data_IF_084783509025
#
_entry.id   IF_084783509025
#
_cell.length_a   1.000
_cell.length_b   1.000
_cell.length_c   1.000
_cell.angle_alpha   90.00
_cell.angle_beta   90.00
_cell.angle_gamma   90.00
#
_symmetry.space_group_name_H-M   'P 1'
#
loop_
_entity.id
_entity.type
_entity.pdbx_description
1 polymer ?
#
# COMPACT_ATOMS: atom_id res chain seq x y z
N UNK A 1 -4.64 -0.88 4.10
CA UNK A 1 -4.91 0.45 4.51
C UNK A 1 -5.41 1.33 3.44
N UNK A 2 -6.51 1.91 3.44
CA UNK A 2 -7.13 2.83 2.13
C UNK A 2 -6.43 4.16 2.00
N UNK A 3 -6.26 3.82 0.58
CA UNK A 3 -5.73 4.88 0.37
C UNK A 3 -6.24 5.56 -1.25
N UNK A 4 -6.28 7.02 -1.65
CA UNK A 4 -6.88 7.43 -2.41
C UNK A 4 -6.63 7.21 -3.49
N UNK A 5 -6.91 6.79 -4.75
CA UNK A 5 -6.57 6.11 -6.21
C UNK A 5 -5.50 7.42 -6.80
N UNK A 6 -5.22 8.69 -6.83
CA UNK A 6 -4.88 9.24 -7.12
C UNK A 6 -3.35 9.52 -6.19
N UNK A 7 -3.53 9.05 -5.24
CA UNK A 7 -2.13 8.89 -4.34
C UNK A 7 -0.97 7.84 -4.92
N UNK A 8 -0.93 8.61 -5.72
CA UNK A 8 0.20 7.74 -6.81
C UNK A 8 1.78 7.12 -5.92
N UNK A 9 2.23 8.13 -5.02
CA UNK A 9 3.25 8.08 -4.58
C UNK A 9 3.31 6.52 -3.48
N UNK A 10 1.83 6.79 -2.44
CA UNK A 10 1.41 5.67 -1.33
C UNK A 10 1.51 4.17 -2.42
N UNK A 11 0.72 4.47 -3.35
CA UNK A 11 0.30 2.83 -4.58
C UNK A 11 1.99 2.37 -4.85
N UNK A 12 2.85 3.14 -5.22
CA UNK A 12 3.96 3.10 -5.66
C UNK A 12 4.54 2.03 -4.05
N UNK A 13 4.84 2.65 -2.76
CA UNK A 13 5.36 2.09 -1.83
C UNK A 13 4.36 1.14 -1.53
N UNK A 14 3.35 0.68 -1.26
CA UNK A 14 2.63 -0.25 -1.05
C UNK A 14 2.46 -1.37 -2.49
N UNK A 15 3.00 -1.37 -3.78
CA UNK A 15 3.61 -2.50 -4.69
C UNK A 15 4.75 -3.01 -4.35
N UNK A 16 5.95 -1.69 -3.85
CA UNK A 16 7.07 -2.18 -3.67
C UNK A 16 7.09 -2.91 -2.13
N UNK A 17 6.20 -2.53 -1.46
CA UNK A 17 6.14 -3.36 -0.02
C UNK A 17 5.48 -4.82 -0.20
N UNK A 18 5.28 -5.22 -1.40
CA UNK A 18 4.33 -6.25 -1.58
C UNK A 18 3.22 -6.33 -1.35
N UNK A 19 2.30 -4.89 -1.16
CA UNK A 19 0.97 -5.31 -0.89
C UNK A 19 -0.18 -5.68 -1.76
N UNK A 20 -1.05 -6.21 -1.87
CA UNK A 20 -2.21 -6.51 -2.85
C UNK A 20 -3.42 -5.26 -2.71
N UNK A 21 -3.78 -5.26 -3.46
CA UNK A 21 -4.92 -4.32 -3.58
C UNK A 21 -6.14 -5.16 -3.90
N UNK A 22 -6.83 -5.31 -2.69
CA UNK A 22 -8.36 -6.25 -2.51
C UNK A 22 -9.55 -5.34 -2.40
N UNK A 23 -9.97 -4.02 -2.49
CA UNK A 23 -10.88 -3.73 -3.24
C UNK A 23 -10.83 -2.18 -3.45
N UNK A 24 -11.68 -1.76 -4.41
CA UNK A 24 -11.96 -0.23 -4.69
C UNK A 24 -13.40 0.18 -4.12
N UNK A 25 -13.54 1.46 -3.46
CA UNK A 25 -14.61 2.05 -3.75
C UNK A 25 -14.83 3.48 -3.41
N UNK A 26 -15.84 4.17 -3.97
CA UNK A 26 -16.03 5.20 -3.72
C UNK A 26 -15.97 6.12 -2.41
N UNK A 27 -15.01 7.02 -2.28
CA UNK A 27 -15.09 7.86 -0.61
C UNK A 27 -15.11 9.18 -0.76
N UNK A 28 -16.04 9.61 0.36
CA UNK A 28 -16.39 11.14 0.76
C UNK A 28 -15.05 11.80 0.86
N UNK A 29 -14.21 12.17 0.05
CA UNK A 29 -12.75 12.80 1.09
C UNK A 29 -13.30 14.78 0.93
N UNK A 30 -12.59 15.43 1.83
CA UNK A 30 -13.11 16.49 2.22
C UNK A 30 -12.79 17.27 1.17
N UNK A 31 -11.76 17.21 0.29
CA UNK A 31 -11.62 17.87 -1.24
C UNK A 31 -13.29 17.71 -2.02
N UNK A 32 -13.07 16.66 -2.47
CA UNK A 32 -13.98 16.00 -3.49
C UNK A 32 -14.04 13.93 -3.72
N UNK A 33 -15.51 13.54 -4.04
CA UNK A 33 -15.70 12.01 -3.86
C UNK A 33 -14.67 11.73 -4.78
N UNK A 34 -13.84 10.33 -4.14
CA UNK A 34 -12.55 10.13 -4.79
C UNK A 34 -12.58 8.51 -4.91
N UNK A 35 -12.21 7.64 -5.50
CA UNK A 35 -11.94 6.29 -5.85
C UNK A 35 -10.87 6.40 -4.73
N UNK A 36 -11.57 4.85 -3.83
CA UNK A 36 -10.08 4.60 -2.49
C UNK A 36 -9.78 3.71 -2.97
N UNK A 37 -8.26 3.17 -2.79
CA UNK A 37 -8.23 1.59 -2.84
C UNK A 37 -7.83 1.27 -1.38
N UNK A 38 -8.39 0.08 -1.21
CA UNK A 38 -7.71 -0.97 0.28
C UNK A 38 -6.97 -2.08 -0.52
N UNK A 39 -5.46 -1.60 0.36
CA UNK A 39 -4.59 -2.48 -0.06
C UNK A 39 -4.42 -3.43 1.69
N UNK A 40 -4.32 -4.46 1.10
CA UNK A 40 -3.92 -5.66 2.30
C UNK A 40 -2.11 -6.22 2.17
N UNK A 41 -1.67 -6.53 3.17
CA UNK A 41 -0.48 -7.24 3.65
C UNK A 41 -1.06 -8.67 4.65
N UNK A 42 -0.57 -9.61 4.13
CA UNK A 42 -0.67 -10.66 5.43
C UNK A 42 0.25 -10.59 5.93
N UNK A 43 0.79 -11.06 7.61
CA UNK A 43 1.67 -10.81 8.68
C UNK A 43 2.57 -11.23 7.89
N UNK A 44 2.85 -12.57 7.20
CA UNK A 44 4.03 -13.47 6.75
C UNK A 44 4.35 -12.64 5.67
N UNK A 45 3.92 -12.13 4.85
CA UNK A 45 4.52 -11.21 3.78
C UNK A 45 5.44 -10.40 4.49
N UNK A 46 4.73 -9.25 5.42
CA UNK A 46 5.49 -7.94 6.16
C UNK A 46 6.54 -8.37 6.86
N UNK A 47 6.36 -10.14 7.51
CA UNK A 47 8.00 -10.89 8.52
C UNK A 47 8.59 -10.95 6.75
N UNK A 48 8.20 -11.49 5.85
CA UNK A 48 9.64 -11.45 5.23
C UNK A 48 10.32 -10.39 4.38
N UNK A 49 9.05 -9.03 4.06
CA UNK A 49 9.69 -7.90 3.68
C UNK A 49 10.76 -7.42 4.82
N UNK A 50 10.28 -8.05 6.23
CA UNK A 50 10.87 -7.04 7.31
C UNK A 50 12.71 -7.72 7.28
N UNK A 51 12.42 -9.15 6.64
CA UNK A 51 13.61 -9.86 7.01
C UNK A 51 14.64 -9.98 5.66
N UNK A 52 13.73 -9.17 4.54
CA UNK A 52 14.60 -8.41 3.19
C UNK A 52 15.30 -7.36 3.45
N UNK A 53 14.28 -6.82 4.16
CA UNK A 53 15.17 -5.21 4.66
C UNK A 53 16.26 -5.34 5.19
N UNK A 54 16.10 -6.28 6.44
CA UNK A 54 17.54 -6.65 7.02
C UNK A 54 18.84 -6.80 6.16
N UNK A 55 18.48 -7.46 4.76
CA UNK A 55 19.53 -8.58 4.12
C UNK A 55 20.60 -7.62 3.16
N UNK A 56 19.55 -6.62 3.07
CA UNK A 56 20.28 -5.07 2.34
C UNK A 56 21.63 -4.27 3.38
N UNK A 57 22.90 -4.35 3.15
CA UNK A 57 23.26 -3.00 3.69
C UNK A 57 23.11 -2.43 2.47
N UNK A 58 23.08 -0.90 3.18
CA UNK A 58 23.24 0.19 2.74
C UNK A 58 23.88 0.54 2.33
N UNK A 59 24.72 0.43 0.80
CA UNK A 59 26.09 0.95 0.03
C UNK A 59 25.76 2.66 0.55
#
# INVERSE_FOLDING_TARGET
MPKAVVNHASRKVSLHEGMRLVARHDGDYVSRPMQTEIWELTRSEWLDSCEQAKRQPVS
#
